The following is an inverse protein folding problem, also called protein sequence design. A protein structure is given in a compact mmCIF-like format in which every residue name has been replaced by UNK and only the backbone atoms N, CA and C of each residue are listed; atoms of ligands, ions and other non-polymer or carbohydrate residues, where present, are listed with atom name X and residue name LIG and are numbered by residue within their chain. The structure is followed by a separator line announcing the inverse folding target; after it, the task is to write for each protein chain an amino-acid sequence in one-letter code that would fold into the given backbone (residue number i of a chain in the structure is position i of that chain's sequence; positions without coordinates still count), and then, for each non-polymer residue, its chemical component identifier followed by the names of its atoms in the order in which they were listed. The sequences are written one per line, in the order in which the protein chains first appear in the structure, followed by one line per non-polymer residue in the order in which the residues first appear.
data_IF_633820401987
#
_entry.id   IF_633820401987
#
_cell.length_a   1.000
_cell.length_b   1.000
_cell.length_c   1.000
_cell.angle_alpha   90.00
_cell.angle_beta   90.00
_cell.angle_gamma   90.00
#
_symmetry.space_group_name_H-M   'P 1'
#
loop_
_entity.id
_entity.type
_entity.pdbx_description
1 polymer ?
#
# COMPACT_ATOMS: atom_id res chain seq x y z
N UNK A 1 -11.32 -8.84 5.35
CA UNK A 1 -11.91 -8.04 5.60
C UNK A 1 -12.30 -8.23 7.08
N UNK A 2 -13.59 -10.04 6.72
CA UNK A 2 -13.84 -10.31 7.70
C UNK A 2 -13.06 -10.33 9.31
N UNK A 3 -12.16 -10.84 9.46
CA UNK A 3 -11.41 -10.99 10.63
C UNK A 3 -10.75 -9.92 11.15
N UNK A 4 -10.87 -8.30 10.49
CA UNK A 4 -10.76 -7.47 11.01
C UNK A 4 -12.04 -6.03 11.66
N UNK A 5 -13.16 -6.33 10.89
CA UNK A 5 -14.53 -5.68 10.91
C UNK A 5 -14.00 -4.49 10.68
N UNK A 6 -13.62 -4.05 9.74
CA UNK A 6 -13.25 -2.64 8.97
C UNK A 6 -14.79 -1.97 8.71
N UNK A 7 -14.71 -0.50 8.62
CA UNK A 7 -15.69 0.18 8.44
C UNK A 7 -15.14 1.04 7.25
N UNK A 8 -16.31 2.15 7.00
CA UNK A 8 -16.09 2.90 5.86
C UNK A 8 -15.12 4.27 6.29
N UNK A 9 -14.11 4.64 6.02
CA UNK A 9 -13.08 5.60 5.61
C UNK A 9 -11.84 4.70 6.68
N UNK A 10 -11.73 3.33 7.21
CA UNK A 10 -10.77 3.12 7.96
C UNK A 10 -9.74 2.93 6.51
N UNK A 11 -8.29 2.93 6.94
CA UNK A 11 -7.02 3.13 6.10
C UNK A 11 -6.88 1.17 6.31
N UNK A 12 -6.23 0.77 4.69
CA UNK A 12 -5.87 -0.41 4.85
C UNK A 12 -4.31 -0.30 4.56
N UNK A 13 -3.33 -0.36 4.74
CA UNK A 13 -1.93 0.04 4.51
C UNK A 13 -1.63 -1.30 3.88
N UNK A 14 -0.85 -1.33 2.64
CA UNK A 14 -0.10 -2.58 2.01
C UNK A 14 1.44 -2.14 1.66
N UNK A 15 2.09 -2.80 1.87
CA UNK A 15 3.61 -3.02 1.71
C UNK A 15 3.97 -4.59 0.44
N UNK A 16 4.34 -4.39 -0.66
CA UNK A 16 4.93 -4.91 -1.10
C UNK A 16 6.34 -4.97 -1.95
N UNK A 17 7.10 -5.77 -1.99
CA UNK A 17 8.49 -6.09 -2.96
C UNK A 17 8.30 -6.94 -4.02
N UNK A 18 8.02 -6.11 -4.68
CA UNK A 18 7.55 -7.08 -6.82
C UNK A 18 9.22 -8.44 -6.70
N UNK A 19 10.38 -7.28 -6.14
CA UNK A 19 11.56 -8.19 -6.17
C UNK A 19 11.37 -9.69 -5.62
N UNK A 20 10.98 -9.69 -3.97
CA UNK A 20 10.82 -10.89 -3.35
C UNK A 20 9.90 -11.43 -4.28
N UNK A 21 8.62 -11.47 -4.17
CA UNK A 21 7.63 -12.09 -4.96
C UNK A 21 8.38 -13.32 -6.27
N UNK A 22 9.28 -12.29 -6.93
CA UNK A 22 9.34 -12.72 -8.14
C UNK A 22 11.14 -13.39 -7.98
N UNK A 23 11.59 -13.67 -6.83
CA UNK A 23 12.74 -15.12 -6.60
C UNK A 23 13.85 -14.82 -7.49
N UNK A 24 14.69 -13.28 -7.89
CA UNK A 24 15.78 -13.22 -8.70
C UNK A 24 15.83 -13.55 -9.97
N UNK A 25 16.06 -12.99 -11.10
CA UNK A 25 16.32 -12.90 -12.58
C UNK A 25 15.14 -13.94 -13.77
N UNK A 26 14.53 -13.68 -14.52
CA UNK A 26 15.06 -12.50 -15.65
C UNK A 26 13.31 -12.45 -16.56
N UNK A 27 13.41 -11.38 -16.65
CA UNK A 27 12.51 -10.45 -17.46
C UNK A 27 12.08 -9.07 -17.50
N UNK A 28 12.77 -8.00 -18.07
CA UNK A 28 12.34 -6.12 -18.02
C UNK A 28 11.11 -6.21 -17.98
N UNK A 29 9.73 -6.59 -17.48
CA UNK A 29 8.26 -6.13 -17.19
C UNK A 29 7.57 -6.09 -16.38
N UNK A 30 8.58 -7.19 -15.41
CA UNK A 30 7.44 -8.12 -14.43
C UNK A 30 7.52 -7.14 -13.06
N UNK A 31 8.13 -6.41 -12.64
CA UNK A 31 7.48 -5.67 -11.86
C UNK A 31 6.10 -4.83 -11.85
N UNK A 32 5.88 -4.03 -12.99
CA UNK A 32 4.94 -3.34 -13.28
C UNK A 32 3.77 -3.84 -13.42
N UNK A 33 3.49 -5.25 -13.87
CA UNK A 33 2.82 -6.25 -14.37
C UNK A 33 1.95 -6.61 -12.82
N UNK A 34 3.12 -7.22 -12.26
CA UNK A 34 2.49 -7.51 -10.59
C UNK A 34 2.37 -6.78 -10.09
N UNK A 35 2.38 -5.15 -10.09
CA UNK A 35 1.67 -4.17 -9.14
C UNK A 35 0.47 -3.95 -9.74
N UNK A 36 0.19 -4.05 -10.94
CA UNK A 36 -0.89 -3.65 -11.58
C UNK A 36 -2.07 -5.08 -11.17
N UNK A 37 -1.47 -6.25 -11.29
CA UNK A 37 -1.90 -7.15 -10.94
C UNK A 37 -2.57 -7.44 -9.43
N UNK A 38 -1.71 -6.78 -8.52
CA UNK A 38 -1.96 -6.56 -6.93
C UNK A 38 -2.57 -5.43 -6.92
N UNK A 39 -2.86 -4.54 -7.24
CA UNK A 39 -3.89 -3.62 -7.49
C UNK A 39 -5.30 -3.39 -7.86
N UNK A 40 -5.16 -4.29 -9.07
CA UNK A 40 -6.50 -4.49 -9.54
C UNK A 40 -7.33 -5.56 -8.74
N UNK A 41 -6.61 -6.25 -7.95
CA UNK A 41 -7.16 -7.29 -7.00
C UNK A 41 -7.60 -7.05 -5.72
N UNK A 42 -6.67 -5.66 -4.84
CA UNK A 42 -7.33 -4.96 -3.95
C UNK A 42 -7.94 -3.69 -3.76
N UNK A 43 -8.03 -3.16 -5.57
CA UNK A 43 -8.62 -1.63 -5.19
C UNK A 43 -10.43 -1.50 -5.45
N UNK A 44 -10.81 -2.60 -6.30
CA UNK A 44 -12.15 -2.45 -6.25
C UNK A 44 -12.73 -2.97 -5.11
N UNK A 45 -11.94 -4.26 -4.28
CA UNK A 45 -12.48 -4.49 -3.25
C UNK A 45 -12.65 -3.03 -2.23
N UNK A 46 -11.51 -2.14 -1.67
CA UNK A 46 -11.65 -1.55 -0.91
C UNK A 46 -12.51 -0.14 -1.62
N UNK A 47 -12.76 -0.13 -2.47
CA UNK A 47 -13.32 1.26 -3.05
C UNK A 47 -15.21 0.21 -2.68
N UNK A 48 -15.53 -0.78 -3.00
CA UNK A 48 -16.38 -1.35 -2.84
C UNK A 48 -16.99 -1.28 -1.19
N UNK A 49 -15.92 -1.46 -0.25
CA UNK A 49 -16.08 -1.57 0.73
C UNK A 49 -15.88 0.49 1.99
N UNK A 50 -15.74 1.12 0.73
CA UNK A 50 -15.45 2.55 1.08
C UNK A 50 -14.30 2.64 2.13
N UNK A 51 -13.13 2.15 1.72
CA UNK A 51 -11.75 2.53 2.59
C UNK A 51 -10.88 2.59 2.38
N UNK A 52 -9.55 3.16 2.84
CA UNK A 52 -8.82 3.99 2.00
C UNK A 52 -7.59 2.52 1.99
N UNK A 53 -7.01 2.81 0.87
CA UNK A 53 -5.34 1.97 0.38
C UNK A 53 -4.23 3.29 0.67
N UNK A 54 -3.83 2.50 1.34
CA UNK A 54 -2.53 3.13 1.97
C UNK A 54 -1.25 2.65 0.80
N UNK A 55 -0.35 2.64 0.74
CA UNK A 55 0.64 1.67 -0.36
C UNK A 55 2.01 2.43 -0.14
N UNK A 56 2.81 1.78 0.80
CA UNK A 56 3.66 1.96 1.11
C UNK A 56 5.33 2.11 0.03
N UNK A 57 5.87 3.24 -0.11
CA UNK A 57 7.21 3.00 -0.46
C UNK A 57 7.95 2.32 0.04
N UNK A 58 9.31 2.10 -1.02
CA UNK A 58 10.45 1.38 -0.53
C UNK A 58 11.07 2.08 0.22
N UNK A 59 12.28 2.01 1.57
CA UNK A 59 12.99 1.96 1.98
C UNK A 59 13.48 3.65 1.40
N UNK A 60 13.89 3.51 -0.19
CA UNK A 60 14.45 4.84 -0.49
C UNK A 60 13.95 6.10 -0.30
N UNK A 61 12.64 5.73 -0.35
CA UNK A 61 11.57 6.94 0.06
C UNK A 61 11.58 6.94 1.45
N UNK A 62 11.95 6.56 2.36
CA UNK A 62 11.48 6.52 3.61
C UNK A 62 10.01 5.49 4.10
N UNK A 63 9.67 5.25 3.62
CA UNK A 63 8.39 4.04 3.58
C UNK A 63 7.28 5.35 4.07
N UNK A 64 7.58 6.48 2.71
CA UNK A 64 6.41 7.07 3.07
C UNK A 64 4.98 6.38 1.69
N UNK A 65 3.89 6.88 2.19
CA UNK A 65 2.88 6.57 1.37
C UNK A 65 1.79 7.17 0.29
N UNK A 66 1.91 6.44 -0.69
CA UNK A 66 0.87 7.08 -1.16
C UNK A 66 -0.58 6.88 -0.98
N UNK A 67 -1.50 7.75 -0.97
CA UNK A 67 -2.89 7.62 -0.77
C UNK A 67 -3.57 8.57 -1.19
N UNK A 68 -5.27 8.63 -1.15
CA UNK A 68 -5.68 9.50 -1.87
C UNK A 68 -6.09 10.58 -1.25
N UNK A 69 -5.40 11.95 -1.99
CA UNK A 69 -5.76 13.09 -0.51
C UNK A 69 -6.93 13.64 -0.04
N UNK A 70 -8.28 13.33 -0.39
CA UNK A 70 -9.53 12.94 0.94
C UNK A 70 -9.25 11.92 1.94
N UNK A 71 -7.98 11.11 1.98
CA UNK A 71 -7.49 10.30 3.14
C UNK A 71 -6.73 11.66 4.11
N UNK A 72 -5.77 12.08 3.25
CA UNK A 72 -4.40 12.54 3.99
C UNK A 72 -5.09 13.69 4.68
N UNK A 73 -6.35 14.54 4.20
CA UNK A 73 -7.26 15.60 4.85
C UNK A 73 -8.12 14.87 5.87
N UNK A 74 -8.67 13.82 5.93
CA UNK A 74 -9.69 13.51 6.68
C UNK A 74 -8.65 12.84 7.96
N UNK A 75 -7.55 12.60 8.07
CA UNK A 75 -6.65 11.82 9.13
C UNK A 75 -5.87 13.00 8.98
N UNK A 76 -5.73 14.14 8.89
CA UNK A 76 -4.66 14.93 9.21
C UNK A 76 -3.34 14.36 8.40
N UNK A 77 -2.91 14.12 7.86
CA UNK A 77 -2.05 13.50 7.55
C UNK A 77 -0.62 14.35 7.41
N UNK A 78 0.42 14.18 7.51
CA UNK A 78 1.95 14.81 6.78
C UNK A 78 1.74 15.03 5.67
N UNK A 79 1.73 15.82 4.57
CA UNK A 79 2.19 15.53 2.78
C UNK A 79 3.53 15.83 3.11
N UNK A 80 3.94 15.17 2.31
CA UNK A 80 5.70 14.79 1.77
C UNK A 80 5.83 15.20 -0.24
N UNK A 81 6.87 15.66 -0.33
CA UNK A 81 6.98 15.81 -1.90
C UNK A 81 7.87 15.29 -2.32
N UNK A 82 7.12 14.25 -3.02
CA UNK A 82 7.92 13.22 -3.89
C UNK A 82 7.15 12.13 -4.91
N UNK A 83 7.67 12.16 -5.67
CA UNK A 83 7.23 10.93 -7.04
C UNK A 83 7.60 9.81 -6.86
N UNK A 84 7.20 8.66 -6.70
CA UNK A 84 7.40 7.43 -6.59
C UNK A 84 7.70 7.00 -7.97
N UNK A 85 8.87 6.32 -8.32
CA UNK A 85 8.73 5.83 -9.87
C UNK A 85 9.16 4.12 -9.46
N UNK A 86 9.26 3.22 -10.44
CA UNK A 86 10.05 1.79 -10.27
C UNK A 86 10.79 2.11 -10.09
N UNK A 87 12.20 2.61 -10.47
CA UNK A 87 13.29 2.70 -9.46
C UNK A 87 13.83 3.46 -8.12
N UNK A 88 12.88 3.98 -7.97
CA UNK A 88 12.98 4.57 -6.31
C UNK A 88 11.94 4.98 -5.73
N UNK A 89 11.01 3.75 -4.88
CA UNK A 89 9.69 4.10 -4.33
C UNK A 89 8.65 2.96 -4.36
N UNK A 90 9.38 2.16 -5.21
CA UNK A 90 9.11 0.85 -5.69
C UNK A 90 7.64 1.13 -7.30
N UNK A 91 7.31 -0.34 -7.45
CA UNK A 91 6.13 -0.85 -8.47
C UNK A 91 5.09 -0.40 -7.96
N UNK A 92 4.23 -0.97 -6.90
CA UNK A 92 2.95 -0.52 -6.59
C UNK A 92 2.76 0.77 -5.96
N UNK A 93 3.63 1.65 -5.25
CA UNK A 93 3.20 3.14 -5.08
C UNK A 93 3.23 3.45 -6.17
N UNK A 94 4.05 3.31 -7.20
CA UNK A 94 4.41 4.21 -8.44
C UNK A 94 2.77 3.76 -9.39
N UNK A 95 2.18 2.41 -9.48
CA UNK A 95 1.13 2.21 -9.48
C UNK A 95 0.00 3.21 -9.40
N UNK A 96 0.13 3.55 -8.04
CA UNK A 96 -1.21 4.27 -7.01
C UNK A 96 -1.17 5.43 -7.28
N UNK A 97 0.00 5.77 -7.63
CA UNK A 97 0.15 7.70 -8.27
C UNK A 97 -0.24 7.54 -9.61
N UNK A 98 -0.76 6.78 -10.22
CA UNK A 98 -0.97 6.71 -11.58
C UNK A 98 -2.47 6.30 -11.08
N UNK A 99 -3.37 5.58 -10.53
CA UNK A 99 -4.65 5.03 -10.59
C UNK A 99 -5.53 5.42 -10.07
N UNK A 100 -4.52 6.38 -8.58
CA UNK A 100 -5.77 7.35 -7.77
C UNK A 100 -6.09 8.04 -8.33
N UNK A 101 -7.04 9.08 -7.86
CA UNK A 101 -7.96 10.30 -8.35
C UNK A 101 -6.94 11.43 -7.88
N UNK A 102 -6.79 12.03 -7.02
CA UNK A 102 -5.84 12.96 -6.55
C UNK A 102 -5.03 12.04 -5.41
N UNK A 103 -3.92 11.49 -6.20
CA UNK A 103 -2.74 10.70 -5.21
C UNK A 103 -1.99 11.79 -4.80
N UNK A 104 -1.52 12.15 -3.31
CA UNK A 104 -0.36 12.13 -2.27
C UNK A 104 0.20 11.59 -1.76
N UNK A 105 1.51 11.85 -1.04
CA UNK A 105 2.36 11.34 -0.42
C UNK A 105 2.53 11.20 1.14
N UNK A 106 2.55 10.96 1.58
CA UNK A 106 2.40 11.27 3.61
C UNK A 106 3.73 10.78 3.97
N UNK A 107 4.08 11.39 5.36
CA UNK A 107 5.05 11.13 5.87
C UNK A 107 4.78 9.84 6.81
N UNK A 108 3.67 9.07 7.60
CA UNK A 108 3.35 8.47 8.32
C UNK A 108 1.36 8.23 8.40
N UNK A 109 1.31 6.80 8.88
CA UNK A 109 -0.04 6.80 9.13
C UNK A 109 -0.06 5.83 10.28
N UNK A 110 -1.35 5.93 10.73
CA UNK A 110 -1.99 4.44 11.68
C UNK A 110 -3.37 3.79 11.42
N UNK A 111 -2.72 2.96 10.45
CA UNK A 111 -3.80 2.00 9.92
C UNK A 111 -4.60 0.97 10.67
N UNK A 112 -5.82 0.71 10.37
CA UNK A 112 -6.74 -0.18 10.74
C UNK A 112 -6.17 -1.45 9.95
N UNK A 113 -6.00 -2.05 9.67
CA UNK A 113 -5.51 -3.16 9.22
C UNK A 113 -4.38 -3.03 7.76
N UNK A 114 -3.34 -4.18 7.35
CA UNK A 114 -2.58 -4.14 6.30
C UNK A 114 -2.00 -5.48 6.13
N UNK A 115 -1.72 -5.32 4.40
CA UNK A 115 -1.07 -6.45 4.21
C UNK A 115 0.32 -6.35 3.65
N UNK A 116 1.49 -7.58 4.24
CA UNK A 116 2.71 -7.36 4.16
C UNK A 116 3.11 -8.53 3.00
N UNK A 117 3.33 -7.98 1.94
CA UNK A 117 3.73 -8.94 1.21
C UNK A 117 5.38 -8.74 0.29
N UNK A 118 6.03 -10.25 0.84
CA UNK A 118 7.50 -9.92 0.45
C UNK A 118 8.29 -9.25 1.35
N UNK A 119 7.93 -9.38 2.65
CA UNK A 119 8.46 -8.94 3.79
C UNK A 119 9.02 -7.29 4.13
N UNK A 120 8.18 -6.80 3.30
CA UNK A 120 8.73 -4.83 3.76
C UNK A 120 8.46 -4.34 4.79
N UNK A 121 7.86 -5.27 5.66
CA UNK A 121 7.62 -4.51 7.14
C UNK A 121 6.83 -3.65 7.19
N UNK A 122 5.41 -3.71 7.37
CA UNK A 122 4.42 -2.56 7.45
C UNK A 122 3.92 -2.30 8.72
N UNK A 123 4.83 -3.18 10.24
CA UNK A 123 4.46 -2.22 11.18
C UNK A 123 4.45 -1.21 12.07
N UNK A 124 4.99 -0.63 11.44
CA UNK A 124 5.02 0.49 11.50
C UNK A 124 4.18 1.62 11.64
N UNK A 125 3.18 1.26 10.52
CA UNK A 125 2.42 1.94 9.77
C UNK A 125 0.60 1.62 10.62
N UNK A 126 0.50 0.32 11.88
CA UNK A 126 -0.55 -0.13 11.82
C UNK A 126 -1.21 0.57 13.82
N UNK A 127 -2.27 0.50 13.82
CA UNK A 127 -2.61 1.26 15.12
C UNK A 127 -1.91 0.01 15.96
N UNK A 128 -1.68 0.52 17.10
CA UNK A 128 -1.83 -0.65 18.37
C UNK A 128 -2.90 -0.93 19.34
N UNK A 129 -3.13 -2.15 19.23
CA UNK A 129 -2.29 -3.65 18.83
C UNK A 129 -2.83 -4.36 18.08
N UNK A 130 -1.49 -4.12 16.95
CA UNK A 130 -1.73 -5.16 15.89
C UNK A 130 -1.44 -6.71 16.09
N UNK A 131 -2.27 -7.64 15.35
CA UNK A 131 -2.81 -8.83 15.35
C UNK A 131 -2.77 -9.44 14.36
N UNK A 132 -1.60 -10.50 13.81
CA UNK A 132 -1.10 -11.36 13.01
C UNK A 132 -2.72 -11.99 12.33
N UNK A 133 -2.88 -12.07 11.56
CA UNK A 133 -4.05 -12.74 10.71
C UNK A 133 -3.60 -14.26 9.81
N UNK A 134 -3.49 -15.28 9.90
CA UNK A 134 -3.06 -16.74 8.98
C UNK A 134 -4.33 -16.41 8.22
N UNK A 135 -3.85 -16.41 7.07
CA UNK A 135 -4.56 -16.51 5.61
C UNK A 135 -4.19 -17.97 5.24
N UNK A 136 -5.37 -18.83 4.88
CA UNK A 136 -5.57 -20.12 4.16
C UNK A 136 -5.17 -20.21 2.75
N UNK A 137 -4.20 -19.62 2.15
CA UNK A 137 -3.76 -19.15 0.89
C UNK A 137 -3.35 -20.48 0.34
N UNK A 138 -3.95 -21.05 -0.05
CA UNK A 138 -3.88 -22.44 -0.94
C UNK A 138 -3.52 -22.62 -2.22
#
# INVERSE_FOLDING_TARGET
MAAARLKPHDIVVVGCSTSEIMGERIGSASSADVAEAIMSGLLPIIRENQLYLAVQCCEHLNRALVVERECADRYGLELVTVIPHLKAGGALSAAAMKEYLDPVVVESIAAHAGMDIGDTFIGMHLKRVAVPVRLDIS
#
